data_IF_109712426981
#
_entry.id   IF_109712426981
#
_cell.length_a   1.000
_cell.length_b   1.000
_cell.length_c   1.000
_cell.angle_alpha   90.00
_cell.angle_beta   90.00
_cell.angle_gamma   90.00
#
_symmetry.space_group_name_H-M   'P 1'
#
loop_
_entity.id
_entity.type
_entity.pdbx_description
1 polymer ?
#
# COMPACT_ATOMS: atom_id res chain seq x y z
N UNK A 1 -11.05 -14.82 -17.66
CA UNK A 1 -9.71 -15.30 -17.89
C UNK A 1 -8.20 -14.88 -16.93
N UNK A 2 -8.29 -13.01 -17.38
CA UNK A 2 -7.73 -12.66 -16.19
C UNK A 2 -7.33 -12.49 -14.83
N UNK A 3 -9.00 -12.36 -14.59
CA UNK A 3 -9.33 -11.81 -12.89
C UNK A 3 -9.07 -13.64 -12.27
N UNK A 4 -9.04 -14.44 -12.49
CA UNK A 4 -9.08 -16.00 -11.70
C UNK A 4 -7.37 -15.79 -11.56
N UNK A 5 -6.48 -15.25 -12.46
CA UNK A 5 -5.10 -15.72 -12.11
C UNK A 5 -4.21 -14.22 -11.83
N UNK A 6 -4.97 -13.25 -11.29
CA UNK A 6 -4.10 -12.08 -10.84
C UNK A 6 -3.12 -12.49 -9.95
N UNK A 7 -3.21 -12.73 -9.02
CA UNK A 7 -2.07 -13.71 -7.93
C UNK A 7 -1.17 -14.27 -8.60
N UNK A 8 -1.19 -14.90 -9.59
CA UNK A 8 0.60 -15.10 -11.08
C UNK A 8 1.22 -13.85 -11.14
N UNK A 9 0.61 -12.69 -11.58
CA UNK A 9 1.70 -11.54 -11.66
C UNK A 9 1.98 -10.52 -11.05
N UNK A 10 2.84 -9.91 -11.17
CA UNK A 10 3.50 -8.48 -10.28
C UNK A 10 2.78 -7.09 -10.87
N UNK A 11 2.31 -6.89 -10.04
CA UNK A 11 1.50 -5.45 -10.11
C UNK A 11 2.23 -4.37 -9.79
N UNK A 12 2.26 -3.29 -10.23
CA UNK A 12 2.64 -1.90 -9.82
C UNK A 12 1.55 -0.87 -10.18
N UNK A 13 1.55 -0.09 -8.68
CA UNK A 13 0.38 0.87 -9.11
C UNK A 13 0.84 2.49 -9.49
N UNK A 14 -0.07 2.70 -10.02
CA UNK A 14 -0.03 3.95 -11.25
C UNK A 14 -0.71 5.30 -10.85
N UNK A 15 -0.70 6.75 -10.71
CA UNK A 15 -1.59 7.54 -10.23
C UNK A 15 -1.33 8.24 -11.88
N UNK A 16 -2.32 8.79 -11.99
CA UNK A 16 -2.73 9.70 -13.04
C UNK A 16 -2.76 11.05 -12.56
N UNK A 17 -2.20 11.99 -12.77
CA UNK A 17 -2.04 13.50 -12.28
C UNK A 17 -2.44 14.50 -13.27
N UNK A 18 -3.15 15.58 -12.93
CA UNK A 18 -3.97 16.41 -13.75
C UNK A 18 -3.53 18.05 -13.64
N UNK A 19 -3.30 18.51 -14.41
CA UNK A 19 -2.72 19.57 -14.49
C UNK A 19 -2.86 20.76 -13.67
N UNK A 20 -3.76 20.84 -13.01
CA UNK A 20 -4.63 21.93 -12.25
C UNK A 20 -5.24 21.31 -10.76
N UNK A 21 -5.24 19.69 -10.94
CA UNK A 21 -5.82 19.47 -9.37
C UNK A 21 -7.05 19.22 -9.59
N UNK A 22 -7.73 18.32 -8.41
CA UNK A 22 -9.10 18.80 -9.01
C UNK A 22 -10.15 20.15 -9.20
N UNK A 23 -9.52 21.15 -8.72
CA UNK A 23 -10.31 22.37 -8.74
C UNK A 23 -10.19 23.17 -9.79
N UNK A 24 -10.00 23.30 -11.07
CA UNK A 24 -9.76 23.92 -12.17
C UNK A 24 -11.57 23.86 -12.54
N UNK A 25 -12.25 24.87 -12.73
CA UNK A 25 -13.79 24.63 -13.66
C UNK A 25 -13.03 25.06 -14.86
N UNK A 26 -12.74 23.99 -16.07
CA UNK A 26 -12.32 24.02 -16.90
C UNK A 26 -12.13 22.34 -17.72
N UNK A 27 -11.33 21.69 -16.66
CA UNK A 27 -10.78 20.61 -17.28
C UNK A 27 -11.92 19.33 -16.93
N UNK A 28 -12.46 18.77 -17.53
CA UNK A 28 -13.64 17.84 -17.37
C UNK A 28 -12.43 16.22 -17.09
N UNK A 29 -12.22 15.73 -16.05
CA UNK A 29 -11.74 14.26 -16.14
C UNK A 29 -13.03 13.54 -16.92
N UNK A 30 -11.86 12.65 -17.57
CA UNK A 30 -12.74 12.06 -18.32
C UNK A 30 -13.08 10.76 -17.53
N UNK A 31 -14.28 10.42 -17.27
CA UNK A 31 -14.59 9.16 -16.42
C UNK A 31 -14.92 7.99 -17.19
N UNK A 32 -15.05 6.67 -16.90
CA UNK A 32 -15.21 5.65 -17.94
C UNK A 32 -15.75 4.61 -16.77
N UNK A 33 -17.46 5.51 -16.83
CA UNK A 33 -17.99 3.79 -15.88
C UNK A 33 -18.51 2.88 -16.81
N UNK A 34 -17.98 2.41 -18.11
CA UNK A 34 -18.34 1.66 -18.94
C UNK A 34 -17.39 1.11 -20.14
N UNK A 35 -17.20 -0.05 -19.61
CA UNK A 35 -15.99 -0.59 -20.51
C UNK A 35 -15.89 -0.58 -21.83
N UNK A 36 -17.04 -0.42 -22.73
CA UNK A 36 -17.51 -0.65 -23.69
C UNK A 36 -16.89 1.17 -24.60
N UNK A 37 -16.91 1.61 -24.01
CA UNK A 37 -16.03 3.38 -23.94
C UNK A 37 -15.01 3.51 -23.40
N UNK A 38 -14.67 2.67 -22.81
CA UNK A 38 -13.12 3.09 -22.50
C UNK A 38 -12.16 2.17 -23.23
N UNK A 39 -12.58 0.65 -23.73
CA UNK A 39 -12.29 -0.02 -24.52
C UNK A 39 -11.92 0.91 -25.98
N UNK A 40 -13.15 1.19 -26.92
CA UNK A 40 -13.08 2.26 -27.67
C UNK A 40 -12.31 3.21 -27.65
N UNK A 41 -11.94 4.37 -26.95
CA UNK A 41 -11.21 5.50 -26.54
C UNK A 41 -9.83 4.80 -26.59
N UNK A 42 -9.78 4.41 -25.62
CA UNK A 42 -8.04 3.44 -25.79
C UNK A 42 -7.41 2.88 -26.97
N UNK A 43 -8.22 2.06 -27.49
CA UNK A 43 -7.91 1.99 -28.70
C UNK A 43 -7.96 2.71 -29.82
N UNK A 44 -8.66 4.04 -29.86
CA UNK A 44 -8.49 5.20 -30.76
C UNK A 44 -6.94 5.45 -30.75
N UNK A 45 -6.94 5.67 -29.45
CA UNK A 45 -5.57 6.87 -28.88
C UNK A 45 -4.23 5.62 -29.57
N UNK A 46 -4.10 4.61 -28.97
CA UNK A 46 -3.03 3.80 -29.53
C UNK A 46 -3.20 2.78 -30.75
N UNK A 47 -4.20 3.60 -31.73
CA UNK A 47 -4.10 2.46 -33.43
C UNK A 47 -3.59 3.68 -33.97
N UNK A 48 -3.29 4.67 -33.57
CA UNK A 48 -2.32 5.54 -34.68
C UNK A 48 -0.41 5.03 -34.39
N UNK A 49 -0.33 4.21 -33.32
CA UNK A 49 1.19 3.95 -33.36
C UNK A 49 0.89 2.58 -33.73
N UNK A 50 0.27 2.01 -33.37
CA UNK A 50 0.44 0.20 -33.40
C UNK A 50 -1.08 -0.23 -33.67
N UNK A 51 -1.17 -1.62 -34.38
CA UNK A 51 -2.51 -2.21 -34.41
C UNK A 51 -2.55 -2.62 -32.96
N UNK A 52 -3.58 -2.80 -32.87
CA UNK A 52 -4.17 -3.38 -30.56
C UNK A 52 -5.42 -4.08 -30.92
N UNK A 53 -5.33 -4.75 -30.11
CA UNK A 53 -6.73 -4.67 -29.43
C UNK A 53 -6.71 -4.86 -27.78
N UNK A 54 -8.10 -3.73 -27.70
CA UNK A 54 -7.87 -3.73 -26.49
C UNK A 54 -8.82 -4.56 -26.28
N UNK A 55 -9.25 -5.25 -24.95
CA UNK A 55 -9.85 -5.82 -24.20
C UNK A 55 -10.61 -5.21 -22.68
N UNK A 56 -11.72 -5.01 -22.72
CA UNK A 56 -11.54 -3.95 -21.32
C UNK A 56 -13.18 -5.01 -20.82
N UNK A 57 -13.33 -5.42 -19.68
CA UNK A 57 -14.27 -5.72 -18.21
C UNK A 57 -14.40 -4.93 -17.02
N UNK A 58 -15.50 -4.94 -16.65
CA UNK A 58 -16.21 -4.11 -15.27
C UNK A 58 -16.18 -5.26 -14.71
N UNK A 59 -15.48 -5.13 -13.06
CA UNK A 59 -15.54 -6.05 -12.24
C UNK A 59 -15.57 -5.69 -10.92
N UNK A 60 -16.24 -5.61 -10.37
CA UNK A 60 -16.38 -5.03 -8.43
C UNK A 60 -15.94 -3.44 -8.66
N UNK A 61 -16.47 -2.48 -9.82
CA UNK A 61 -16.25 -1.12 -10.07
C UNK A 61 -15.02 -0.92 -10.22
N UNK A 62 -14.19 -1.97 -10.37
CA UNK A 62 -12.96 -1.98 -10.91
C UNK A 62 -12.87 -2.22 -12.52
N UNK A 63 -12.08 -1.15 -13.41
CA UNK A 63 -12.17 -1.26 -14.93
C UNK A 63 -10.91 -1.98 -15.36
N UNK A 64 -10.98 -3.48 -15.53
CA UNK A 64 -10.02 -4.33 -16.00
C UNK A 64 -9.43 -4.05 -17.40
N UNK A 65 -8.25 -3.79 -17.79
CA UNK A 65 -8.12 -4.05 -19.56
C UNK A 65 -7.12 -4.88 -19.57
N UNK A 66 -6.97 -5.37 -20.65
CA UNK A 66 -6.12 -6.16 -21.84
C UNK A 66 -5.42 -5.53 -22.52
N UNK A 67 -3.98 -5.22 -22.81
CA UNK A 67 -3.84 -4.29 -24.38
C UNK A 67 -3.24 -4.98 -24.92
N UNK A 68 -3.09 -5.61 -25.94
CA UNK A 68 -2.56 -6.45 -27.06
C UNK A 68 -2.05 -5.98 -28.31
N UNK A 69 -0.66 -5.60 -28.23
CA UNK A 69 -0.30 -4.80 -29.24
C UNK A 69 0.41 -5.50 -30.12
N UNK A 70 -0.17 -5.36 -31.57
CA UNK A 70 0.33 -6.06 -32.94
C UNK A 70 1.10 -5.30 -33.18
N UNK A 71 2.42 -5.58 -33.64
CA UNK A 71 3.83 -4.75 -34.29
C UNK A 71 3.72 -5.68 -35.24
N UNK A 72 3.56 -5.83 -36.85
CA UNK A 72 4.22 -6.63 -37.65
C UNK A 72 5.83 -6.90 -37.70
N UNK A 73 6.49 -6.33 -36.56
CA UNK A 73 8.28 -6.67 -36.64
C UNK A 73 8.57 -7.82 -36.28
N UNK A 74 9.69 -8.10 -36.78
CA UNK A 74 10.34 -9.32 -36.54
C UNK A 74 10.71 -10.29 -35.03
N UNK A 75 10.46 -11.28 -35.07
CA UNK A 75 10.84 -11.70 -33.82
C UNK A 75 12.02 -11.63 -32.98
N UNK A 76 12.90 -10.22 -33.25
CA UNK A 76 14.25 -9.90 -33.00
C UNK A 76 13.87 -8.40 -32.66
N UNK A 77 12.78 -7.42 -32.52
CA UNK A 77 12.86 -6.14 -32.46
C UNK A 77 12.41 -6.35 -31.15
N UNK A 78 12.78 -5.12 -30.14
CA UNK A 78 12.59 -5.15 -28.71
C UNK A 78 11.23 -4.47 -28.68
N UNK A 79 10.31 -5.31 -27.55
CA UNK A 79 8.95 -4.80 -27.61
C UNK A 79 8.95 -3.44 -27.44
N UNK A 80 7.69 -3.13 -28.05
CA UNK A 80 6.96 -1.56 -27.88
C UNK A 80 7.65 -0.62 -26.76
N UNK A 81 7.95 0.37 -26.88
CA UNK A 81 8.26 1.32 -25.80
C UNK A 81 6.68 1.35 -24.33
N UNK A 82 7.00 1.09 -23.22
CA UNK A 82 5.56 0.95 -22.38
C UNK A 82 5.58 2.61 -22.71
N UNK A 83 5.67 3.94 -22.74
CA UNK A 83 5.76 4.99 -23.43
C UNK A 83 4.29 5.46 -23.89
N UNK A 84 4.16 4.78 -24.87
CA UNK A 84 3.25 4.81 -25.77
C UNK A 84 1.91 4.58 -25.65
N UNK A 85 1.84 3.38 -24.83
CA UNK A 85 0.69 3.25 -23.59
C UNK A 85 0.44 3.93 -22.73
N UNK A 86 2.02 4.99 -22.10
CA UNK A 86 1.38 5.69 -20.91
C UNK A 86 0.86 7.17 -21.64
N UNK A 87 1.10 7.42 -22.84
CA UNK A 87 0.54 7.73 -23.93
C UNK A 87 -0.81 8.05 -24.10
N UNK A 88 -1.00 7.26 -24.55
CA UNK A 88 -2.49 6.58 -24.70
C UNK A 88 -3.42 6.52 -23.57
N UNK A 89 -3.20 6.43 -22.31
CA UNK A 89 -3.98 6.40 -21.04
C UNK A 89 -4.14 7.62 -20.74
N UNK A 90 -2.83 8.74 -20.82
CA UNK A 90 -2.80 10.26 -20.68
C UNK A 90 -4.10 10.92 -21.51
N UNK A 91 -4.04 10.67 -22.65
CA UNK A 91 -5.10 11.02 -23.83
C UNK A 91 -6.53 10.62 -23.81
N UNK A 92 -6.74 9.69 -23.40
CA UNK A 92 -7.68 8.56 -22.74
C UNK A 92 -8.74 9.72 -21.60
N UNK A 93 -7.49 9.59 -20.67
CA UNK A 93 -8.31 10.30 -19.41
C UNK A 93 -8.21 11.59 -19.23
N UNK A 94 -7.26 12.44 -20.58
CA UNK A 94 -7.16 13.57 -20.37
C UNK A 94 -6.20 14.44 -18.94
N UNK A 95 -5.33 13.35 -18.61
CA UNK A 95 -4.48 13.95 -17.89
C UNK A 95 -3.39 14.19 -18.08
N UNK A 96 -2.35 14.96 -17.72
CA UNK A 96 -1.06 15.09 -17.91
C UNK A 96 0.10 14.09 -17.78
N UNK A 97 -0.13 13.17 -16.97
CA UNK A 97 1.16 12.49 -17.04
C UNK A 97 0.64 11.04 -16.20
N UNK A 98 0.97 9.96 -15.66
CA UNK A 98 0.56 8.97 -15.45
C UNK A 98 2.37 8.64 -14.43
N UNK A 99 2.21 8.88 -13.12
CA UNK A 99 3.31 8.70 -12.15
C UNK A 99 3.15 7.07 -11.74
N UNK A 100 4.35 6.23 -12.13
CA UNK A 100 4.69 5.31 -10.83
C UNK A 100 4.77 5.39 -9.89
N UNK A 101 3.90 4.73 -9.01
CA UNK A 101 3.53 4.80 -7.39
C UNK A 101 4.99 3.90 -6.99
N UNK A 102 5.44 3.96 -5.89
CA UNK A 102 6.46 2.70 -5.54
C UNK A 102 5.59 1.94 -4.80
N UNK A 103 4.91 1.47 -5.19
CA UNK A 103 4.21 0.57 -4.55
C UNK A 103 3.51 -0.59 -5.75
N UNK A 104 3.58 -1.92 -5.09
CA UNK A 104 4.38 -2.89 -6.43
C UNK A 104 3.71 -4.45 -5.01
N UNK A 105 3.07 -5.12 -5.88
CA UNK A 105 2.99 -6.72 -4.92
C UNK A 105 1.98 -7.81 -6.47
N UNK A 106 1.39 -8.66 -5.40
CA UNK A 106 1.02 -9.83 -5.91
C UNK A 106 -0.21 -9.73 -6.01
N UNK A 107 -0.85 -9.23 -5.04
CA UNK A 107 -2.57 -9.38 -4.22
C UNK A 107 -2.80 -7.93 -4.78
N UNK A 108 -3.31 -7.61 -6.07
CA UNK A 108 -4.47 -6.47 -6.42
C UNK A 108 -5.61 -6.07 -5.05
N UNK A 109 -6.28 -6.79 -4.68
CA UNK A 109 -7.10 -6.75 -3.75
C UNK A 109 -6.62 -5.68 -2.40
N UNK A 110 -5.10 -6.87 -2.21
CA UNK A 110 -4.35 -5.93 -1.27
C UNK A 110 -3.79 -4.34 -1.51
N UNK A 111 -3.37 -4.39 -2.65
CA UNK A 111 -2.44 -3.51 -3.24
C UNK A 111 -4.00 -2.05 -3.56
N UNK A 112 -4.94 -2.21 -3.88
CA UNK A 112 -5.89 -1.26 -4.10
C UNK A 112 -6.25 -1.32 -2.42
N UNK A 113 -6.47 -1.33 -1.77
CA UNK A 113 -7.00 -1.31 -0.48
C UNK A 113 -5.76 -0.31 0.50
N UNK A 114 -4.44 -0.47 0.13
CA UNK A 114 -3.29 0.22 -0.09
C UNK A 114 -3.75 1.68 -0.51
N UNK A 115 -3.99 1.45 -1.77
CA UNK A 115 -3.86 2.99 -2.31
C UNK A 115 -5.28 3.49 -1.67
N UNK A 116 -6.62 2.94 -1.64
CA UNK A 116 -7.75 3.79 -1.04
C UNK A 116 -8.11 4.30 0.26
N UNK A 117 -7.37 3.50 1.21
CA UNK A 117 -7.41 3.29 2.39
C UNK A 117 -6.06 3.98 3.32
N UNK A 118 -5.42 4.65 2.73
CA UNK A 118 -4.18 5.24 3.33
C UNK A 118 -4.13 5.91 4.88
N UNK A 119 -5.00 6.64 4.84
CA UNK A 119 -5.83 7.11 5.92
C UNK A 119 -6.47 6.62 7.05
N UNK A 120 -6.69 5.06 6.87
CA UNK A 120 -7.58 4.48 7.43
C UNK A 120 -6.79 3.40 7.57
N UNK A 121 -5.91 2.57 7.38
CA UNK A 121 -5.03 1.71 7.87
C UNK A 121 -4.27 1.00 9.44
N UNK A 122 -4.05 -0.02 9.53
CA UNK A 122 -3.42 -0.23 11.15
C UNK A 122 -4.97 -0.23 11.59
N UNK A 123 -4.61 0.46 13.47
CA UNK A 123 -5.06 1.26 14.40
C UNK A 123 -6.87 1.42 13.87
N UNK A 124 -6.72 1.79 12.73
CA UNK A 124 -7.94 3.07 12.47
C UNK A 124 -8.82 1.72 11.62
N UNK A 125 -8.34 0.66 11.19
CA UNK A 125 -8.95 0.03 10.16
C UNK A 125 -10.51 -0.56 10.78
N UNK A 126 -10.45 -0.06 11.85
CA UNK A 126 -11.55 -0.66 12.70
C UNK A 126 -13.05 0.27 12.44
N UNK A 127 -12.72 1.12 12.16
CA UNK A 127 -13.61 2.67 12.24
C UNK A 127 -14.10 2.54 10.57
N UNK A 128 -13.28 2.12 9.47
CA UNK A 128 -13.78 2.04 8.20
C UNK A 128 -15.23 0.91 7.90
N UNK A 129 -14.83 -0.24 8.79
CA UNK A 129 -15.82 -1.06 8.68
C UNK A 129 -16.96 -1.26 9.87
N UNK A 130 -17.14 0.20 9.89
CA UNK A 130 -17.92 0.55 10.95
C UNK A 130 -18.59 -0.25 12.03
N UNK A 131 -17.43 -0.86 13.23
CA UNK A 131 -17.40 -2.03 13.98
C UNK A 131 -17.62 -0.83 15.38
N UNK A 132 -16.69 0.29 15.36
CA UNK A 132 -17.19 1.50 16.29
C UNK A 132 -18.00 1.52 17.41
N UNK A 133 -19.21 1.84 16.46
CA UNK A 133 -20.46 2.43 16.46
C UNK A 133 -21.76 1.45 16.57
N UNK A 134 -21.57 0.81 17.33
CA UNK A 134 -23.29 -0.05 17.52
C UNK A 134 -24.50 1.19 17.41
N UNK A 135 -25.36 0.55 16.32
CA UNK A 135 -26.05 1.02 15.81
C UNK A 135 -27.12 2.50 17.13
N UNK A 136 -27.12 3.09 17.19
CA UNK A 136 -28.10 3.90 18.51
C UNK A 136 -29.29 3.31 19.02
N UNK A 137 -30.02 3.04 18.07
CA UNK A 137 -31.36 2.17 18.12
C UNK A 137 -31.25 0.70 18.51
N UNK A 138 -29.65 0.09 18.37
CA UNK A 138 -29.61 -1.82 18.83
C UNK A 138 -29.12 -1.20 20.59
N UNK A 139 -30.01 -1.11 21.40
CA UNK A 139 -30.09 -1.07 22.91
C UNK A 139 -29.17 -2.63 23.16
N UNK A 140 -27.81 -2.36 23.26
CA UNK A 140 -27.10 -3.80 23.80
C UNK A 140 -27.78 -4.22 25.24
N UNK A 141 -28.78 -5.03 24.96
CA UNK A 141 -29.13 -5.42 26.45
C UNK A 141 -27.91 -6.39 27.29
N UNK A 142 -27.21 -5.47 27.61
CA UNK A 142 -25.88 -5.88 28.68
C UNK A 142 -24.68 -4.57 28.64
N UNK A 143 -25.14 -4.31 30.05
CA UNK A 143 -23.80 -3.35 30.42
C UNK A 143 -22.76 -4.34 30.71
N UNK A 144 -21.76 -4.73 29.91
CA UNK A 144 -20.51 -5.02 30.41
C UNK A 144 -19.86 -4.48 31.69
N UNK A 145 -19.91 -4.80 32.88
CA UNK A 145 -19.15 -4.17 33.79
C UNK A 145 -17.88 -4.08 33.46
N UNK A 146 -17.64 -2.42 33.84
CA UNK A 146 -16.45 -2.51 33.65
C UNK A 146 -15.36 -2.83 34.77
N UNK A 147 -15.17 -4.34 34.62
CA UNK A 147 -14.06 -4.80 35.62
C UNK A 147 -12.97 -3.40 35.25
N UNK A 148 -12.87 -2.60 36.72
CA UNK A 148 -11.79 -2.20 36.71
C UNK A 148 -10.47 -2.66 36.74
N UNK A 149 -10.01 -2.49 35.68
CA UNK A 149 -8.79 -3.52 35.71
C UNK A 149 -7.21 -2.78 36.56
N UNK A 150 -7.67 -2.00 37.40
CA UNK A 150 -6.60 -1.42 38.11
C UNK A 150 -6.28 -1.97 39.81
N UNK A 151 -5.91 -3.26 39.77
CA UNK A 151 -5.46 -4.05 40.89
C UNK A 151 -4.60 -4.92 39.81
N UNK A 152 -3.04 -4.67 40.35
CA UNK A 152 -2.44 -5.70 40.05
C UNK A 152 -0.68 -4.88 40.02
N UNK A 153 -0.52 -4.19 40.94
CA UNK A 153 1.21 -3.72 41.27
C UNK A 153 1.53 -4.35 42.71
N UNK A 154 1.72 -5.38 42.20
CA UNK A 154 3.22 -5.92 43.42
C UNK A 154 3.43 -7.03 43.59
N UNK A 155 3.38 -8.12 42.71
CA UNK A 155 3.40 -9.34 42.67
C UNK A 155 4.98 -9.26 41.51
N UNK A 156 6.30 -9.50 42.09
CA UNK A 156 7.75 -9.76 41.34
C UNK A 156 7.94 -10.49 40.35
N UNK A 157 6.62 -12.02 40.21
CA UNK A 157 7.02 -12.64 39.47
C UNK A 157 5.51 -12.14 38.38
N UNK A 158 5.99 -11.83 37.14
CA UNK A 158 4.42 -11.62 36.25
C UNK A 158 4.57 -12.92 35.57
N UNK A 159 3.65 -13.46 35.51
CA UNK A 159 3.20 -14.71 34.92
C UNK A 159 3.66 -14.60 33.30
N UNK A 160 4.24 -15.17 32.62
CA UNK A 160 4.20 -15.31 30.99
C UNK A 160 3.02 -15.24 30.45
N UNK A 161 2.27 -15.81 30.73
CA UNK A 161 0.64 -15.71 30.16
C UNK A 161 0.34 -14.27 29.95
N UNK A 162 0.96 -13.23 31.49
CA UNK A 162 0.17 -12.15 31.39
C UNK A 162 0.85 -10.77 30.58
N UNK A 163 2.54 -11.20 30.39
CA UNK A 163 3.23 -10.88 29.11
C UNK A 163 2.95 -10.96 27.80
N UNK A 164 2.40 -12.19 27.54
CA UNK A 164 1.97 -12.45 26.19
C UNK A 164 0.71 -11.75 25.92
N UNK A 165 -0.21 -11.77 26.95
CA UNK A 165 -1.23 -10.96 26.62
C UNK A 165 -1.45 -9.41 26.28
N UNK A 166 -0.05 -9.23 26.88
CA UNK A 166 -0.03 -7.25 27.08
C UNK A 166 0.94 -7.00 25.47
N UNK A 167 1.50 -8.10 25.07
CA UNK A 167 2.29 -7.90 23.65
C UNK A 167 1.07 -8.36 22.56
N UNK A 168 0.32 -8.75 22.69
CA UNK A 168 -0.83 -9.24 21.52
C UNK A 168 -1.72 -7.98 21.67
N UNK A 169 -2.10 -7.51 22.96
CA UNK A 169 -2.54 -6.20 23.18
C UNK A 169 -1.80 -5.05 21.97
N UNK A 170 -0.65 -4.64 22.49
CA UNK A 170 0.07 -3.64 21.50
C UNK A 170 0.71 -4.21 20.43
N UNK A 171 0.42 -5.07 20.12
CA UNK A 171 0.15 -5.96 18.48
C UNK A 171 -1.19 -5.23 17.96
N UNK A 172 -1.92 -5.21 18.03
CA UNK A 172 -3.49 -4.86 17.99
C UNK A 172 -3.63 -3.35 18.34
N UNK A 173 -3.41 -2.96 19.13
CA UNK A 173 -3.17 -1.60 19.16
C UNK A 173 -2.54 -0.77 18.19
N UNK A 174 -1.47 -0.93 17.69
CA UNK A 174 -0.63 -0.62 16.55
C UNK A 174 -0.95 -0.83 15.32
N UNK A 175 -1.04 -2.18 15.04
CA UNK A 175 -1.92 -2.62 13.49
C UNK A 175 -3.77 -3.38 13.28
N UNK A 176 -3.91 -3.01 14.68
CA UNK A 176 -5.61 -3.40 14.84
C UNK A 176 -6.11 -4.74 14.67
N UNK A 177 -6.84 -5.03 14.77
CA UNK A 177 -7.36 -6.66 15.40
C UNK A 177 -7.48 -7.19 14.07
N UNK A 178 -7.89 -6.94 13.28
CA UNK A 178 -7.89 -7.46 11.91
C UNK A 178 -6.74 -8.13 10.82
N UNK A 179 -6.86 -8.72 9.67
CA UNK A 179 -5.80 -8.91 8.95
C UNK A 179 -5.44 -7.84 8.00
N UNK A 180 -3.93 -7.82 7.64
CA UNK A 180 -3.55 -6.71 7.37
C UNK A 180 -3.35 -6.88 5.40
N UNK A 181 -3.75 -5.54 4.45
CA UNK A 181 -3.51 -6.39 3.64
C UNK A 181 -1.92 -6.68 3.17
N UNK A 182 -2.20 -7.58 1.96
CA UNK A 182 -0.86 -8.60 1.63
C UNK A 182 0.17 -7.51 1.22
N UNK A 183 1.07 -7.02 1.31
CA UNK A 183 2.60 -6.90 0.85
C UNK A 183 3.18 -7.83 0.88
N UNK A 184 4.20 -8.53 -0.17
CA UNK A 184 4.91 -9.43 -0.18
C UNK A 184 6.50 -9.29 0.03
N UNK A 185 6.76 -7.80 -0.03
CA UNK A 185 8.24 -7.02 -0.01
C UNK A 185 7.80 -5.44 0.56
N UNK A 186 8.82 -5.44 1.27
CA UNK A 186 9.54 -4.08 2.04
C UNK A 186 10.72 -3.67 1.92
N UNK A 187 11.39 -2.53 2.21
CA UNK A 187 12.50 -2.06 1.84
C UNK A 187 12.48 -1.04 2.93
N UNK A 188 13.81 -0.77 4.04
CA UNK A 188 13.92 0.05 4.31
C UNK A 188 15.43 0.85 4.27
N UNK A 189 15.16 1.82 4.09
CA UNK A 189 16.56 2.38 3.89
C UNK A 189 16.83 3.90 5.30
N UNK A 190 18.19 2.98 6.07
CA UNK A 190 18.06 4.17 7.13
C UNK A 190 19.54 4.81 6.69
N UNK A 191 19.99 6.03 6.89
CA UNK A 191 20.71 7.18 6.69
C UNK A 191 21.55 6.98 8.50
N UNK A 192 22.59 6.62 8.63
CA UNK A 192 22.83 7.00 10.37
C UNK A 192 23.95 7.71 9.85
N UNK A 193 24.21 8.89 10.09
CA UNK A 193 25.32 10.46 10.03
C UNK A 193 26.77 9.37 10.87
N UNK A 194 27.62 9.68 10.58
CA UNK A 194 29.03 9.69 10.87
C UNK A 194 29.53 10.79 12.09
N UNK A 195 28.92 10.04 13.19
CA UNK A 195 29.48 11.56 14.51
C UNK A 195 31.08 11.59 14.43
N UNK A 196 31.38 12.37 13.35
CA UNK A 196 33.29 12.00 13.82
C UNK A 196 33.43 13.37 14.98
N UNK A 197 34.17 12.56 16.49
CA UNK A 197 34.84 13.20 17.24
C UNK A 197 36.15 13.31 16.47
N UNK A 198 36.73 13.17 16.23
CA UNK A 198 38.50 12.96 16.23
C UNK A 198 38.62 12.82 14.79
N UNK A 199 37.96 12.72 13.39
CA UNK A 199 38.65 12.84 12.53
C UNK A 199 38.69 14.05 11.67
N UNK A 200 39.44 14.76 11.10
CA UNK A 200 39.51 16.05 10.50
C UNK A 200 39.63 15.68 9.03
N UNK A 201 38.62 15.82 8.17
CA UNK A 201 38.61 16.09 7.09
C UNK A 201 38.54 14.66 5.97
N UNK A 202 37.57 14.20 5.86
CA UNK A 202 37.12 13.22 5.01
C UNK A 202 35.62 13.06 4.75
N UNK A 203 35.05 13.35 3.41
CA UNK A 203 33.41 13.11 3.18
C UNK A 203 33.10 13.03 4.61
N UNK A 204 31.35 13.63 4.37
CA UNK A 204 31.10 12.92 5.83
C UNK A 204 29.66 12.33 5.35
N UNK A 205 30.15 11.11 4.67
CA UNK A 205 29.42 9.82 4.02
C UNK A 205 28.35 9.42 5.15
N UNK A 206 26.96 9.37 5.32
CA UNK A 206 26.60 8.51 6.28
C UNK A 206 26.17 7.03 5.85
N UNK A 207 26.85 6.15 6.52
CA UNK A 207 26.31 4.75 6.86
C UNK A 207 25.24 4.39 6.08
N UNK A 208 25.09 4.05 5.21
CA UNK A 208 23.87 3.47 4.73
C UNK A 208 23.38 1.99 5.49
N UNK A 209 22.26 1.86 5.89
CA UNK A 209 21.94 0.65 5.77
C UNK A 209 20.73 0.39 5.24
N UNK A 210 20.13 -1.04 4.48
CA UNK A 210 19.29 -1.24 3.97
C UNK A 210 18.81 -2.71 4.48
N UNK A 211 17.29 -2.59 4.68
CA UNK A 211 17.01 -3.67 5.32
C UNK A 211 15.58 -4.04 4.13
N UNK A 212 15.74 -4.86 3.94
CA UNK A 212 14.32 -5.77 3.29
C UNK A 212 13.44 -7.14 3.67
N UNK A 213 12.96 -6.67 4.06
CA UNK A 213 11.92 -7.85 4.41
C UNK A 213 11.01 -8.25 3.39
N UNK A 214 10.88 -9.77 3.49
CA UNK A 214 9.78 -10.45 2.45
C UNK A 214 9.37 -11.54 3.11
N UNK A 215 7.81 -11.75 2.17
CA UNK A 215 7.19 -13.03 2.65
C UNK A 215 5.31 -12.76 1.75
N UNK A 216 4.78 -13.63 2.38
CA UNK A 216 3.57 -13.87 2.03
C UNK A 216 2.56 -12.66 2.12
N UNK A 217 2.74 -12.06 3.53
CA UNK A 217 2.71 -10.71 4.11
C UNK A 217 3.22 -10.17 5.18
N UNK A 218 4.04 -9.06 4.69
CA UNK A 218 4.86 -8.53 5.85
C UNK A 218 4.06 -7.86 6.94
N UNK A 219 3.20 -7.15 6.70
CA UNK A 219 2.50 -6.36 7.88
C UNK A 219 2.12 -7.84 8.53
N UNK A 220 1.47 -8.78 8.40
CA UNK A 220 0.89 -9.64 9.52
C UNK A 220 2.24 -10.23 9.42
N UNK A 221 3.34 -10.65 9.53
CA UNK A 221 4.57 -11.02 9.51
C UNK A 221 5.36 -10.52 10.89
N UNK A 222 5.16 -8.82 10.83
CA UNK A 222 5.59 -7.76 11.87
C UNK A 222 4.64 -7.91 12.66
N UNK A 223 3.51 -7.87 13.00
CA UNK A 223 2.67 -7.82 13.67
C UNK A 223 2.22 -9.45 14.55
N UNK A 224 2.96 -10.59 13.92
CA UNK A 224 3.07 -11.45 14.89
C UNK A 224 4.63 -11.64 15.57
N UNK A 225 5.44 -10.76 14.95
CA UNK A 225 7.20 -10.78 15.73
C UNK A 225 6.42 -9.75 16.87
N UNK A 226 6.17 -8.90 16.81
CA UNK A 226 5.46 -8.11 18.07
C UNK A 226 4.48 -9.01 19.50
N UNK A 227 3.67 -9.65 18.93
CA UNK A 227 2.87 -10.52 19.49
C UNK A 227 4.11 -11.66 20.41
N UNK A 228 4.54 -12.04 19.55
CA UNK A 228 5.65 -13.32 20.11
C UNK A 228 7.00 -12.63 20.97
N UNK A 229 6.95 -10.91 20.79
CA UNK A 229 8.32 -10.76 21.66
C UNK A 229 9.25 -10.65 20.81
N UNK A 230 9.56 -10.93 19.70
CA UNK A 230 10.54 -10.78 19.37
C UNK A 230 11.19 -8.86 18.74
N UNK A 231 9.73 -8.28 18.33
CA UNK A 231 10.12 -6.75 18.25
C UNK A 231 9.65 -6.24 19.63
N UNK A 232 10.65 -5.55 20.38
CA UNK A 232 10.10 -4.82 21.62
C UNK A 232 9.80 -4.05 21.45
N UNK A 233 8.45 -3.06 21.83
CA UNK A 233 7.58 -1.58 21.95
C UNK A 233 8.81 -1.16 22.69
N UNK A 234 8.64 0.47 22.54
CA UNK A 234 7.54 1.04 21.20
C UNK A 234 8.36 0.82 19.98
N UNK A 235 7.70 0.51 18.74
CA UNK A 235 7.74 0.36 17.60
C UNK A 235 8.54 1.78 16.97
N UNK A 236 9.30 1.87 16.21
CA UNK A 236 9.51 3.01 15.48
C UNK A 236 8.60 3.54 14.59
N UNK A 237 8.36 4.73 14.63
CA UNK A 237 6.78 5.22 14.07
C UNK A 237 6.23 4.78 12.66
N UNK A 238 7.83 4.73 11.72
CA UNK A 238 8.28 4.41 10.10
C UNK A 238 7.30 2.67 10.18
N UNK A 239 7.52 1.99 11.20
CA UNK A 239 7.05 0.56 11.58
C UNK A 239 5.41 0.84 11.74
N UNK A 240 5.50 1.53 12.39
CA UNK A 240 3.58 1.34 13.19
C UNK A 240 3.15 2.02 11.96
N UNK A 241 3.58 2.62 10.97
CA UNK A 241 2.52 3.81 9.96
C UNK A 241 2.47 2.95 8.95
N UNK A 242 3.87 1.69 8.84
CA UNK A 242 3.67 1.33 7.15
C UNK A 242 3.10 0.79 6.58
N UNK A 243 1.76 0.61 6.75
CA UNK A 243 0.61 0.58 6.21
C UNK A 243 -0.39 1.67 5.35
N UNK A 244 -0.03 2.48 5.81
CA UNK A 244 -0.75 3.98 6.04
C UNK A 244 0.20 4.67 5.01
N UNK A 245 1.45 4.40 4.26
CA UNK A 245 2.46 5.03 3.44
C UNK A 245 1.96 4.15 2.49
N UNK A 246 1.40 3.33 2.18
CA UNK A 246 1.23 2.75 0.74
C UNK A 246 2.14 2.71 -0.03
N UNK A 247 3.30 2.49 0.52
CA UNK A 247 5.02 2.27 -0.29
C UNK A 247 5.26 0.98 -0.30
N UNK A 248 6.30 0.03 -1.25
CA UNK A 248 7.17 -0.45 -1.12
C UNK A 248 8.39 -0.66 0.04
N UNK A 249 9.30 0.82 -0.32
CA UNK A 249 10.12 1.60 0.02
C UNK A 249 9.89 2.72 0.96
N UNK A 250 11.27 2.84 2.10
CA UNK A 250 11.04 4.05 2.41
C UNK A 250 12.47 4.46 2.90
N UNK A 251 12.35 5.80 3.19
CA UNK A 251 14.19 6.01 3.53
C UNK A 251 13.99 7.18 5.34
N UNK A 252 14.52 6.25 5.86
CA UNK A 252 14.30 6.92 7.33
C UNK A 252 15.94 7.49 7.61
N UNK A 253 15.73 8.39 8.72
CA UNK A 253 16.98 8.90 9.27
C UNK A 253 17.08 8.78 9.96
N UNK A 254 18.42 8.96 11.12
CA UNK A 254 19.04 8.72 12.59
C UNK A 254 17.61 8.70 13.87
N UNK A 255 17.01 9.59 13.57
CA UNK A 255 15.62 9.45 14.61
C UNK A 255 14.33 8.81 14.06
N UNK A 256 14.72 7.76 12.85
CA UNK A 256 13.37 7.13 12.26
C UNK A 256 11.92 7.62 12.02
N UNK A 257 12.71 9.09 11.31
CA UNK A 257 11.75 9.59 10.81
C UNK A 257 11.45 9.97 9.25
N UNK A 258 10.62 9.59 8.45
CA UNK A 258 10.58 8.97 7.10
C UNK A 258 10.16 10.55 6.24
#
# INVERSE_FOLDING_TARGET
MLISHANQQKWTAFKLCFEHGFKHPGVEKKIYNRADKFQVALSKQISSFFRNHVDAELHDNCLWARISLYDGIAINTLPPPSNIIYLGITKTFNCKEVEELDLKGKDIASLQELLLHQGSQGSYNSFRQNRMEDNPLIHPSKRSSAIDSRKEEDSRIVSDDVISKKRETVAKDTFGSQDQPALDHYEIQVKIPLRQSHFQSGENNPITAKIRIEGINVFNGIKKMVALGIIVPPLPEFLAELQSQGKNQIVADEDGRV
#
